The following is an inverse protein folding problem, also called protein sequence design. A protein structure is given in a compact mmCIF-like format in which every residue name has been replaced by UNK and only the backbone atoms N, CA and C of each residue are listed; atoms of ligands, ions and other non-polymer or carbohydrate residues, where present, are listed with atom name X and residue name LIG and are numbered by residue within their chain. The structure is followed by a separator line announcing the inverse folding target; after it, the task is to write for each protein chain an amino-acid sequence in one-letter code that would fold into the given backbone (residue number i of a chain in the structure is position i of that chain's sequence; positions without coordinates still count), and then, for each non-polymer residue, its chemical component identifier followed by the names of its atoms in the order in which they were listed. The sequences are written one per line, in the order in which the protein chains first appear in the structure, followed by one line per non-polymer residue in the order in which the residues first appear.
data_IF_747937342313
#
_entry.id   IF_747937342313
#
_cell.length_a   1.000
_cell.length_b   1.000
_cell.length_c   1.000
_cell.angle_alpha   90.00
_cell.angle_beta   90.00
_cell.angle_gamma   90.00
#
_symmetry.space_group_name_H-M   'P 1'
#
loop_
_entity.id
_entity.type
_entity.pdbx_description
1 polymer ?
#
# COMPACT_ATOMS: atom_id res chain seq x y z
N UNK A 1 15.88 -0.53 -7.62
CA UNK A 1 16.17 -1.83 -6.72
C UNK A 1 14.86 -3.01 -7.34
N UNK A 2 13.68 -1.76 -8.08
CA UNK A 2 12.61 -3.17 -8.83
C UNK A 2 12.08 -2.89 -9.63
N UNK A 3 13.16 -1.70 -9.94
CA UNK A 3 13.05 -1.28 -11.56
C UNK A 3 12.98 -1.38 -12.85
N UNK A 4 13.91 -2.44 -12.87
CA UNK A 4 14.06 -3.77 -14.36
C UNK A 4 12.99 -5.61 -14.16
N UNK A 5 12.53 -5.29 -12.84
CA UNK A 5 11.33 -6.34 -12.09
C UNK A 5 9.94 -6.32 -12.52
N UNK A 6 9.08 -4.54 -12.41
CA UNK A 6 7.99 -4.02 -12.44
C UNK A 6 7.70 -3.09 -13.25
N UNK A 7 7.05 -3.43 -14.04
CA UNK A 7 6.66 -2.55 -15.26
C UNK A 7 6.08 -1.02 -14.67
N UNK A 8 5.47 -1.01 -13.36
CA UNK A 8 5.36 0.58 -12.69
C UNK A 8 5.64 0.53 -11.56
N UNK A 9 6.11 1.50 -11.05
CA UNK A 9 6.51 2.18 -9.66
C UNK A 9 5.88 3.48 -9.18
N UNK A 10 5.42 3.51 -8.10
CA UNK A 10 4.87 4.99 -7.88
C UNK A 10 4.95 5.00 -6.53
N UNK A 11 5.77 6.32 -6.09
CA UNK A 11 5.94 6.93 -4.95
C UNK A 11 4.33 7.52 -4.51
N UNK A 12 3.97 6.95 -3.14
CA UNK A 12 3.08 8.08 -2.48
C UNK A 12 3.63 7.73 -1.24
N UNK A 13 2.97 9.05 -0.79
CA UNK A 13 3.35 9.69 0.68
C UNK A 13 2.00 9.38 2.00
N UNK A 14 1.21 8.42 1.70
CA UNK A 14 0.37 7.98 2.66
C UNK A 14 -0.05 6.67 2.35
N UNK A 15 -0.38 5.31 3.46
CA UNK A 15 -1.47 4.16 3.36
C UNK A 15 -2.11 4.50 2.39
N UNK A 16 -3.48 5.90 2.73
CA UNK A 16 -4.68 5.76 1.91
C UNK A 16 -4.39 5.92 0.06
N UNK A 17 -3.21 7.05 -0.23
CA UNK A 17 -2.68 7.02 -1.20
C UNK A 17 -2.36 6.07 -1.71
N UNK A 18 -1.41 4.99 -1.38
CA UNK A 18 -0.82 3.66 -1.83
C UNK A 18 -2.14 2.80 -2.21
N UNK A 19 -3.15 2.98 -1.14
CA UNK A 19 -4.26 1.73 -1.18
C UNK A 19 -5.01 1.85 -2.43
N UNK A 20 -5.67 3.51 -2.62
CA UNK A 20 -6.22 3.83 -4.04
C UNK A 20 -5.90 3.75 -5.30
N UNK A 21 -4.29 4.07 -5.13
CA UNK A 21 -3.36 3.93 -6.23
C UNK A 21 -3.22 2.31 -6.77
N UNK A 22 -3.20 1.26 -5.92
CA UNK A 22 -3.21 0.17 -6.08
C UNK A 22 -4.44 -0.43 -6.68
N UNK A 23 -5.57 0.15 -6.23
CA UNK A 23 -6.99 -0.65 -6.43
C UNK A 23 -7.04 0.03 -7.73
N UNK A 24 -6.24 1.71 -8.49
CA UNK A 24 -6.75 2.09 -9.51
C UNK A 24 -6.05 1.62 -10.77
N UNK A 25 -4.72 0.61 -10.11
CA UNK A 25 -4.14 -0.16 -11.36
C UNK A 25 -4.42 -1.32 -11.02
N UNK A 26 -5.08 -2.19 -10.43
CA UNK A 26 -5.76 -3.72 -10.20
C UNK A 26 -6.69 -3.46 -11.23
N UNK A 27 -6.74 -5.09 -11.86
CA UNK A 27 -7.73 -5.72 -12.22
C UNK A 27 -8.88 -6.66 -11.37
N UNK A 28 -9.94 -6.61 -12.22
CA UNK A 28 -11.05 -7.67 -11.35
C UNK A 28 -9.99 -9.00 -11.37
N UNK A 29 -10.11 -9.64 -10.09
CA UNK A 29 -9.17 -10.72 -9.99
C UNK A 29 -8.36 -11.06 -9.25
N UNK A 30 -7.09 -9.54 -9.27
CA UNK A 30 -5.92 -8.74 -8.85
C UNK A 30 -6.25 -8.93 -7.47
N UNK A 31 -4.94 -9.17 -6.51
CA UNK A 31 -4.83 -9.48 -5.19
C UNK A 31 -3.74 -8.01 -4.96
N UNK A 32 -4.22 -7.01 -3.79
CA UNK A 32 -3.40 -6.15 -3.47
C UNK A 32 -2.93 -6.82 -2.01
N UNK A 33 -1.77 -6.52 -2.19
CA UNK A 33 -0.43 -7.13 -0.53
C UNK A 33 -0.19 -5.73 -0.04
N UNK A 34 -0.04 -5.21 1.16
CA UNK A 34 0.72 -4.71 1.59
C UNK A 34 2.05 -5.57 2.82
N UNK A 35 2.88 -5.16 2.11
CA UNK A 35 4.10 -5.83 2.53
C UNK A 35 5.57 -4.84 2.29
N UNK A 36 5.09 -4.40 3.66
CA UNK A 36 6.15 -3.05 3.30
C UNK A 36 8.05 -3.35 3.88
N UNK A 37 8.11 -4.39 4.13
CA UNK A 37 9.62 -5.27 4.24
C UNK A 37 10.21 -4.21 5.16
N UNK A 38 10.11 -3.15 6.12
CA UNK A 38 10.84 -2.65 7.34
C UNK A 38 9.43 -2.21 8.01
N UNK A 39 10.60 -1.68 9.48
CA UNK A 39 9.90 -1.82 10.53
C UNK A 39 9.35 -0.23 10.49
N UNK A 40 7.65 0.18 10.84
CA UNK A 40 6.99 0.73 10.36
C UNK A 40 7.53 2.35 10.86
N UNK A 41 8.18 2.94 11.49
CA UNK A 41 8.92 4.09 12.87
C UNK A 41 8.28 5.58 12.12
N UNK A 42 8.63 5.42 10.68
CA UNK A 42 8.23 6.86 10.30
C UNK A 42 6.93 7.45 9.62
N UNK A 43 6.30 6.50 9.61
CA UNK A 43 5.13 6.77 8.73
C UNK A 43 4.09 6.38 9.70
N UNK A 44 3.85 5.33 11.12
CA UNK A 44 2.66 4.56 11.98
C UNK A 44 3.47 4.50 13.35
N UNK A 45 2.69 4.38 14.05
CA UNK A 45 2.60 4.62 15.38
C UNK A 45 3.11 3.07 15.70
N UNK A 46 2.81 2.11 14.93
CA UNK A 46 2.91 0.58 15.28
C UNK A 46 2.51 0.08 14.12
N UNK A 47 3.12 -1.63 14.46
CA UNK A 47 2.33 -2.25 12.92
C UNK A 47 1.17 -2.43 13.73
N UNK A 48 0.07 -2.89 13.99
CA UNK A 48 -1.10 -2.52 14.22
C UNK A 48 -1.56 -1.47 13.52
N UNK A 49 -1.48 -0.28 14.11
CA UNK A 49 -1.82 1.08 13.79
C UNK A 49 -1.70 1.35 11.87
N UNK A 50 -0.48 0.52 11.14
CA UNK A 50 -0.48 0.08 10.24
C UNK A 50 -1.36 -0.58 9.23
N UNK A 51 -1.81 -1.92 9.80
CA UNK A 51 -2.77 -2.97 9.33
C UNK A 51 -4.03 -1.91 9.63
N UNK A 52 -4.17 -1.29 10.60
CA UNK A 52 -5.71 -0.94 10.46
C UNK A 52 -6.01 0.54 9.55
N UNK A 53 -5.01 1.47 9.11
CA UNK A 53 -4.88 2.28 8.41
C UNK A 53 -5.28 1.95 6.82
N UNK A 54 -4.88 0.80 6.39
CA UNK A 54 -4.53 -0.15 5.27
C UNK A 54 -6.07 -0.76 4.86
N UNK A 55 -6.65 -1.02 6.36
CA UNK A 55 -8.25 -1.75 6.44
C UNK A 55 -9.33 -0.89 6.18
N UNK A 56 -8.88 0.67 6.34
CA UNK A 56 -9.93 2.10 6.53
C UNK A 56 -9.74 2.05 4.84
N UNK A 57 -8.72 2.19 4.44
CA UNK A 57 -8.30 2.90 3.03
C UNK A 57 -9.19 1.58 2.44
N UNK A 58 -9.07 0.75 2.01
CA UNK A 58 -9.53 -0.58 1.33
C UNK A 58 -10.98 -0.12 1.50
N UNK A 59 -11.67 -0.27 3.17
CA UNK A 59 -13.32 -0.25 3.45
C UNK A 59 -13.72 1.72 2.56
N UNK A 60 -13.03 2.38 2.48
CA UNK A 60 -13.57 3.48 1.73
C UNK A 60 -13.27 3.67 0.20
N UNK A 61 -12.98 2.71 -0.27
CA UNK A 61 -12.74 2.62 -2.17
C UNK A 61 -14.02 2.07 -2.91
#
# INVERSE_FOLDING_TARGET
AFEDAVDVIVNTFSAEEATQIAFHLAKRGDAVLLSPACASFDLFKNYEDRGNQFKAAVKEL
#
